data_IF_471521215816
#
_entry.id   IF_471521215816
#
_cell.length_a   1.000
_cell.length_b   1.000
_cell.length_c   1.000
_cell.angle_alpha   90.00
_cell.angle_beta   90.00
_cell.angle_gamma   90.00
#
_symmetry.space_group_name_H-M   'P 1'
#
loop_
_entity.id
_entity.type
_entity.pdbx_description
1 polymer ?
#
# COMPACT_ATOMS: atom_id res chain seq x y z
N UNK A 1 4.19 -13.26 11.41
CA UNK A 1 2.60 -13.33 11.97
C UNK A 1 2.06 -12.50 12.05
N UNK A 2 0.99 -12.50 11.09
CA UNK A 2 0.30 -10.71 11.58
C UNK A 2 -0.47 -11.10 12.77
N UNK A 3 -0.37 -10.39 13.59
CA UNK A 3 -1.34 -10.02 14.51
C UNK A 3 -2.25 -9.44 14.80
N UNK A 4 -3.66 -9.81 15.13
CA UNK A 4 -4.73 -9.06 15.65
C UNK A 4 -4.79 -7.65 15.96
N UNK A 5 -5.50 -6.91 15.48
CA UNK A 5 -5.52 -5.63 16.05
C UNK A 5 -3.68 -4.46 16.01
N UNK A 6 -3.22 -5.69 15.19
CA UNK A 6 -1.51 -4.50 14.95
C UNK A 6 -2.00 -3.58 14.20
N UNK A 7 -1.75 -2.11 14.28
CA UNK A 7 -1.93 -1.18 13.58
C UNK A 7 -0.40 -0.77 12.75
N UNK A 8 -0.80 -0.13 11.23
CA UNK A 8 0.25 0.15 10.83
C UNK A 8 0.11 1.70 10.68
N UNK A 9 0.97 2.27 11.15
CA UNK A 9 1.27 4.19 10.14
C UNK A 9 1.45 4.02 8.89
N UNK A 10 1.48 5.15 7.67
CA UNK A 10 2.35 5.54 6.86
C UNK A 10 3.75 6.03 7.12
N UNK A 11 3.91 6.77 8.84
CA UNK A 11 5.29 7.03 9.11
C UNK A 11 6.10 5.77 9.35
N UNK A 12 4.97 4.69 9.90
CA UNK A 12 5.69 3.39 10.19
C UNK A 12 6.15 3.00 9.00
N UNK A 13 5.62 2.65 7.94
CA UNK A 13 5.92 2.28 6.41
C UNK A 13 7.00 2.66 5.61
N UNK A 14 6.95 4.18 5.94
CA UNK A 14 7.95 4.83 5.44
C UNK A 14 9.54 4.48 5.65
N UNK A 15 9.65 4.72 7.63
CA UNK A 15 10.62 4.81 8.36
C UNK A 15 11.52 3.34 7.50
N UNK A 16 10.59 2.16 7.79
CA UNK A 16 10.83 0.92 7.62
C UNK A 16 11.24 0.68 6.04
N UNK A 17 11.02 1.01 5.48
CA UNK A 17 11.20 1.12 3.74
C UNK A 17 12.94 1.79 3.36
N UNK A 18 12.69 3.20 4.34
CA UNK A 18 14.19 3.90 3.63
C UNK A 18 15.21 3.23 4.26
N UNK A 19 15.53 2.70 5.46
CA UNK A 19 16.16 1.35 6.38
C UNK A 19 17.06 0.16 4.70
N UNK A 20 15.71 -0.11 4.21
CA UNK A 20 15.54 -1.04 3.33
C UNK A 20 16.09 -1.16 1.72
N UNK A 21 15.49 -0.08 1.37
CA UNK A 21 15.66 0.28 -0.48
C UNK A 21 16.17 1.74 -0.24
N UNK A 22 16.98 1.74 -1.76
CA UNK A 22 17.03 2.95 -2.13
C UNK A 22 16.63 3.98 -1.62
N UNK A 23 16.84 5.25 -1.94
CA UNK A 23 16.07 6.47 -1.57
C UNK A 23 14.89 6.58 -3.19
N UNK A 24 15.73 6.46 -4.30
CA UNK A 24 14.94 6.43 -5.37
C UNK A 24 14.11 4.89 -5.92
N UNK A 25 13.55 4.46 -5.19
CA UNK A 25 12.78 3.37 -5.07
C UNK A 25 11.95 3.63 -3.95
N UNK A 26 12.08 4.68 -2.68
CA UNK A 26 11.12 4.73 -2.04
C UNK A 26 10.02 5.59 -2.57
N UNK A 27 8.46 4.63 -1.84
CA UNK A 27 7.34 5.48 -2.92
C UNK A 27 7.08 7.22 -2.45
N UNK A 28 6.45 7.61 -3.23
CA UNK A 28 6.35 8.67 -2.79
C UNK A 28 4.92 9.16 -2.05
N UNK A 29 3.81 7.99 -1.85
CA UNK A 29 2.62 7.83 -1.24
C UNK A 29 2.30 6.75 -0.85
N UNK A 30 1.67 6.18 0.29
CA UNK A 30 0.90 4.96 0.47
C UNK A 30 -0.05 4.92 1.11
N UNK A 31 -1.08 4.62 0.72
CA UNK A 31 -2.81 4.05 1.31
C UNK A 31 -2.65 3.03 2.40
N UNK A 32 -3.24 3.03 3.21
CA UNK A 32 -4.26 1.91 3.93
C UNK A 32 -5.28 2.18 3.60
N UNK A 33 -6.29 0.70 2.44
CA UNK A 33 -6.91 0.13 2.70
C UNK A 33 -7.20 -0.90 3.29
N UNK A 34 -8.93 -0.92 3.74
CA UNK A 34 -9.38 -1.81 4.34
C UNK A 34 -9.50 -3.41 3.60
N UNK A 35 -9.16 -3.53 1.96
CA UNK A 35 -9.21 -4.42 1.42
C UNK A 35 -8.60 -4.39 -0.10
N UNK A 36 -8.03 -5.10 -0.33
CA UNK A 36 -7.28 -5.28 -1.92
C UNK A 36 -8.26 -5.70 -2.99
N UNK A 37 -8.55 -4.79 -3.89
CA UNK A 37 -9.62 -5.40 -5.01
C UNK A 37 -9.02 -6.40 -5.56
N UNK A 38 -9.55 -7.96 -5.44
CA UNK A 38 -9.08 -9.23 -5.71
C UNK A 38 -10.09 -9.88 -6.92
N UNK A 39 -9.78 -10.42 -8.13
CA UNK A 39 -10.53 -11.25 -8.89
C UNK A 39 -10.85 -12.81 -8.18
N UNK A 40 -11.88 -13.51 -8.12
CA UNK A 40 -11.92 -14.92 -7.77
C UNK A 40 -10.87 -15.83 -7.92
N UNK A 41 -9.96 -15.55 -8.57
CA UNK A 41 -8.34 -16.28 -8.09
C UNK A 41 -7.51 -15.39 -7.16
N UNK A 42 -8.18 -14.39 -6.49
CA UNK A 42 -7.49 -13.49 -5.30
C UNK A 42 -6.29 -12.93 -5.59
N UNK A 43 -6.62 -12.57 -7.23
CA UNK A 43 -4.96 -11.72 -7.72
C UNK A 43 -5.71 -10.41 -7.76
N UNK A 44 -4.68 -9.69 -7.15
CA UNK A 44 -5.16 -7.85 -7.20
C UNK A 44 -5.63 -7.40 -8.67
N UNK A 45 -6.38 -6.62 -8.41
CA UNK A 45 -6.73 -5.76 -9.84
C UNK A 45 -6.27 -4.23 -9.53
N UNK A 46 -5.06 -4.24 -10.40
CA UNK A 46 -4.49 -3.08 -10.51
C UNK A 46 -5.39 -1.97 -11.18
N UNK A 47 -6.53 -2.12 -12.14
CA UNK A 47 -7.59 -1.31 -12.56
C UNK A 47 -8.31 -0.61 -11.83
N UNK A 48 -8.95 -1.52 -10.67
CA UNK A 48 -9.75 -1.36 -9.58
C UNK A 48 -9.12 -0.65 -9.03
N UNK A 49 -8.13 -0.70 -8.47
CA UNK A 49 -7.18 -0.03 -7.44
C UNK A 49 -7.10 1.46 -7.85
N UNK A 50 -6.72 1.52 -9.29
CA UNK A 50 -6.45 3.20 -9.31
C UNK A 50 -7.91 3.89 -9.20
N UNK A 51 -8.50 3.19 -9.93
CA UNK A 51 -10.19 3.71 -9.56
C UNK A 51 -10.58 4.19 -8.41
N UNK A 52 -10.33 3.61 -7.49
CA UNK A 52 -10.52 3.30 -5.79
C UNK A 52 -9.43 4.86 -5.56
N UNK A 53 -8.45 5.05 -6.11
CA UNK A 53 -7.53 5.36 -5.74
C UNK A 53 -7.13 6.96 -6.63
N UNK A 54 -8.15 8.08 -6.26
CA UNK A 54 -8.56 8.89 -7.45
C UNK A 54 -7.13 10.20 -7.14
N UNK A 55 -7.05 10.20 -6.56
CA UNK A 55 -6.12 11.33 -5.65
C UNK A 55 -4.74 11.13 -6.22
N UNK A 56 -4.72 9.87 -7.24
CA UNK A 56 -3.08 9.40 -7.20
C UNK A 56 -2.71 9.95 -8.88
N UNK A 57 -3.77 10.68 -9.73
CA UNK A 57 -3.12 11.40 -10.79
C UNK A 57 -3.36 12.78 -10.83
N UNK A 58 -3.30 13.33 -9.48
CA UNK A 58 -2.63 15.29 -9.56
C UNK A 58 -1.42 14.94 -8.87
#
# INVERSE_FOLDING_TARGET
MPVAGARLTEQEFFSWAAERIANFKLPRRAFLVEELPRNASMKVIKGELRARLPTLMT
#
